data_IF_356311928879
#
_entry.id   IF_356311928879
#
_cell.length_a   1.000
_cell.length_b   1.000
_cell.length_c   1.000
_cell.angle_alpha   90.00
_cell.angle_beta   90.00
_cell.angle_gamma   90.00
#
_symmetry.space_group_name_H-M   'P 1'
#
loop_
_entity.id
_entity.type
_entity.pdbx_description
1 polymer ?
#
# COMPACT_ATOMS: atom_id res chain seq x y z
N UNK A 1 4.73 -2.71 -23.88
CA UNK A 1 6.02 -2.91 -23.60
C UNK A 1 6.27 -3.84 -22.15
N UNK A 2 5.47 -4.00 -21.48
CA UNK A 2 4.92 -4.57 -20.27
C UNK A 2 4.91 -6.01 -20.64
N UNK A 3 4.46 -6.28 -21.34
CA UNK A 3 3.98 -7.56 -21.98
C UNK A 3 5.62 -8.33 -22.50
N UNK A 4 6.20 -7.35 -23.33
CA UNK A 4 7.01 -8.10 -23.86
C UNK A 4 8.29 -8.15 -23.38
N UNK A 5 8.64 -7.22 -22.38
CA UNK A 5 9.51 -7.70 -21.11
C UNK A 5 9.04 -9.15 -20.03
N UNK A 6 7.99 -9.27 -20.18
CA UNK A 6 7.54 -10.13 -18.91
C UNK A 6 7.59 -11.61 -20.13
N UNK A 7 7.09 -11.47 -21.03
CA UNK A 7 7.26 -12.85 -21.82
C UNK A 7 8.25 -13.52 -23.04
N UNK A 8 8.60 -12.22 -23.46
CA UNK A 8 10.13 -12.32 -24.08
C UNK A 8 11.53 -12.05 -23.30
N UNK A 9 11.90 -10.82 -23.44
CA UNK A 9 12.83 -10.56 -22.89
C UNK A 9 13.09 -8.97 -22.44
N UNK A 10 13.94 -8.53 -21.56
CA UNK A 10 14.23 -7.01 -20.80
C UNK A 10 15.18 -7.14 -21.93
N UNK A 11 14.85 -6.07 -23.10
CA UNK A 11 16.34 -5.78 -24.09
C UNK A 11 16.95 -4.44 -23.84
N UNK A 12 18.28 -4.30 -24.31
CA UNK A 12 18.71 -2.92 -23.94
C UNK A 12 18.97 -2.13 -24.52
N UNK A 13 17.71 -1.80 -25.73
CA UNK A 13 17.94 -0.28 -26.58
C UNK A 13 16.13 -0.58 -27.08
N UNK A 14 15.60 0.28 -26.56
CA UNK A 14 14.05 0.69 -27.14
C UNK A 14 14.33 1.34 -27.75
N UNK A 15 13.88 1.40 -29.41
CA UNK A 15 13.77 2.56 -30.55
C UNK A 15 12.14 3.15 -30.57
N UNK A 16 12.15 4.27 -30.44
CA UNK A 16 10.79 5.01 -30.65
C UNK A 16 10.97 5.71 -31.73
N UNK A 17 9.48 6.30 -32.29
CA UNK A 17 9.48 7.45 -33.28
C UNK A 17 9.38 8.57 -32.70
N UNK A 18 9.72 9.69 -33.38
CA UNK A 18 9.55 10.83 -32.50
C UNK A 18 8.26 11.97 -32.80
N UNK A 19 7.31 10.71 -32.59
CA UNK A 19 5.97 11.39 -32.51
C UNK A 19 6.05 12.03 -30.67
N UNK A 20 4.91 12.77 -30.90
CA UNK A 20 4.54 14.02 -29.13
C UNK A 20 4.00 13.32 -28.37
N UNK A 21 3.41 11.62 -28.94
CA UNK A 21 3.05 10.69 -27.47
C UNK A 21 4.03 9.94 -26.29
N UNK A 22 5.51 10.15 -27.13
CA UNK A 22 6.55 9.39 -26.16
C UNK A 22 7.66 10.10 -25.67
N UNK A 23 7.35 11.21 -26.19
CA UNK A 23 8.27 12.71 -25.82
C UNK A 23 7.63 12.92 -24.32
N UNK A 24 7.31 12.27 -23.73
CA UNK A 24 6.84 12.37 -22.40
C UNK A 24 7.62 11.85 -20.97
N UNK A 25 7.34 12.69 -20.00
CA UNK A 25 7.64 12.57 -18.38
C UNK A 25 7.45 11.42 -17.98
N UNK A 26 6.96 10.37 -18.53
CA UNK A 26 6.34 9.21 -18.06
C UNK A 26 7.19 8.32 -18.79
N UNK A 27 7.99 8.52 -19.65
CA UNK A 27 8.71 7.44 -20.46
C UNK A 27 10.61 7.84 -20.63
N UNK A 28 10.49 9.44 -20.12
CA UNK A 28 11.84 10.15 -20.34
C UNK A 28 12.66 10.58 -19.04
N UNK A 29 11.73 10.89 -18.25
CA UNK A 29 12.08 11.04 -16.63
C UNK A 29 13.14 10.21 -16.18
N UNK A 30 14.40 11.04 -15.83
CA UNK A 30 15.97 10.04 -15.51
C UNK A 30 15.84 9.02 -14.77
N UNK A 31 14.91 9.11 -13.61
CA UNK A 31 14.53 8.73 -12.65
C UNK A 31 12.84 8.11 -12.56
N UNK A 32 11.68 8.53 -12.52
CA UNK A 32 10.86 7.94 -13.01
C UNK A 32 10.28 7.41 -14.58
N UNK A 33 11.20 7.88 -14.86
CA UNK A 33 10.84 7.14 -16.27
C UNK A 33 10.72 5.58 -16.77
N UNK A 34 10.05 5.13 -17.24
CA UNK A 34 10.07 3.80 -17.74
C UNK A 34 11.12 3.22 -18.13
N UNK A 35 11.71 3.68 -18.91
CA UNK A 35 13.42 3.23 -19.51
C UNK A 35 14.07 3.39 -18.52
N UNK A 36 14.65 4.59 -17.80
CA UNK A 36 15.44 4.35 -16.46
C UNK A 36 15.19 3.30 -15.85
N UNK A 37 13.96 2.93 -15.03
CA UNK A 37 13.54 1.75 -14.21
C UNK A 37 13.94 0.54 -15.05
N UNK A 38 13.44 0.79 -16.03
CA UNK A 38 13.96 -1.07 -16.56
C UNK A 38 15.32 -0.80 -17.31
N UNK A 39 16.43 0.16 -16.91
CA UNK A 39 17.70 -0.31 -17.45
C UNK A 39 17.63 -0.22 -18.64
N UNK A 40 17.22 0.19 -19.49
CA UNK A 40 16.86 -0.02 -20.69
C UNK A 40 17.08 1.30 -21.73
N UNK A 41 18.26 1.79 -22.75
CA UNK A 41 18.47 2.39 -23.26
C UNK A 41 17.55 3.08 -24.72
N UNK A 42 16.78 4.41 -24.25
CA UNK A 42 15.81 4.74 -25.08
C UNK A 42 16.28 5.79 -26.06
N UNK A 43 16.12 4.70 -27.82
CA UNK A 43 16.86 5.73 -28.91
C UNK A 43 15.65 6.03 -29.77
N UNK A 44 15.80 7.44 -30.17
CA UNK A 44 15.26 8.33 -30.90
C UNK A 44 15.61 7.91 -32.40
N UNK A 45 14.70 7.48 -33.60
CA UNK A 45 15.46 7.60 -34.75
C UNK A 45 15.52 9.09 -35.55
N UNK A 46 16.86 8.74 -35.47
CA UNK A 46 17.43 9.98 -36.60
C UNK A 46 16.48 9.82 -37.66
N UNK A 47 16.16 11.32 -38.29
CA UNK A 47 15.00 11.53 -39.65
C UNK A 47 15.71 10.38 -40.53
N UNK A 48 14.96 9.47 -41.46
CA UNK A 48 15.24 8.63 -42.49
C UNK A 48 16.24 7.63 -42.49
N UNK A 49 16.48 7.03 -40.79
CA UNK A 49 16.52 5.95 -40.66
C UNK A 49 15.88 4.64 -40.57
N UNK A 50 15.17 4.63 -41.53
CA UNK A 50 13.76 3.32 -41.28
C UNK A 50 13.98 2.05 -41.54
N UNK A 51 15.43 1.83 -42.36
CA UNK A 51 16.19 0.43 -42.29
C UNK A 51 17.38 0.12 -40.90
N UNK A 52 17.33 1.31 -39.80
CA UNK A 52 18.41 0.25 -38.68
C UNK A 52 16.70 0.54 -37.70
N UNK A 53 15.95 0.40 -37.71
CA UNK A 53 14.33 0.13 -37.00
C UNK A 53 14.32 -1.63 -37.35
N UNK A 54 13.75 -2.56 -36.19
CA UNK A 54 13.69 -3.79 -36.34
C UNK A 54 12.29 -3.30 -37.24
N UNK A 55 12.35 -3.76 -38.35
CA UNK A 55 11.25 -3.80 -39.59
C UNK A 55 10.27 -4.49 -39.38
N UNK A 56 9.07 -3.85 -38.55
CA UNK A 56 7.85 -4.98 -38.05
C UNK A 56 6.86 -4.28 -39.37
N UNK A 57 6.72 -5.19 -40.61
CA UNK A 57 5.73 -5.00 -41.96
C UNK A 57 4.37 -4.70 -41.15
N UNK A 58 4.01 -3.54 -41.37
CA UNK A 58 2.77 -2.80 -41.33
C UNK A 58 1.72 -3.49 -40.11
N UNK A 59 2.47 -3.98 -39.04
CA UNK A 59 1.31 -4.81 -38.03
C UNK A 59 0.11 -4.13 -37.39
N UNK A 60 0.01 -3.15 -37.54
CA UNK A 60 -1.62 -2.54 -37.36
C UNK A 60 -3.15 -2.49 -38.35
N UNK A 61 -2.19 -2.47 -39.64
CA UNK A 61 -2.90 -2.89 -40.26
C UNK A 61 -3.26 -4.25 -41.69
N UNK A 62 -1.56 -4.93 -40.83
CA UNK A 62 -1.83 -6.45 -41.46
C UNK A 62 -2.73 -7.54 -40.14
N UNK A 63 -2.65 -7.26 -39.23
CA UNK A 63 -3.24 -7.78 -37.64
C UNK A 63 -4.03 -7.14 -37.02
N UNK A 64 -4.23 -6.45 -36.59
CA UNK A 64 -5.09 -5.50 -35.92
C UNK A 64 -6.28 -5.10 -36.39
N UNK A 65 -6.40 -4.35 -37.37
CA UNK A 65 -7.92 -3.74 -38.58
C UNK A 65 -8.10 -5.12 -39.19
N UNK A 66 -6.90 -6.00 -39.55
CA UNK A 66 -8.32 -7.61 -39.87
C UNK A 66 -8.71 -7.95 -39.04
N UNK A 67 -8.26 -8.75 -37.83
CA UNK A 67 -8.80 -8.65 -36.33
C UNK A 67 -10.04 -7.86 -36.57
N UNK A 68 -10.11 -6.73 -36.14
CA UNK A 68 -11.10 -5.35 -35.76
C UNK A 68 -12.36 -5.62 -36.76
N UNK A 69 -12.14 -5.95 -38.09
CA UNK A 69 -13.02 -5.68 -39.66
C UNK A 69 -13.91 -7.32 -39.40
N UNK A 70 -13.20 -8.30 -38.92
CA UNK A 70 -13.91 -9.87 -38.72
C UNK A 70 -15.10 -9.37 -37.56
N UNK A 71 -15.10 -8.31 -36.73
CA UNK A 71 -16.17 -8.16 -36.33
C UNK A 71 -17.54 -7.28 -36.51
N UNK A 72 -18.82 -7.51 -36.03
CA UNK A 72 -20.02 -7.54 -36.69
C UNK A 72 -20.22 -5.69 -36.44
N UNK A 73 -19.61 -5.52 -35.00
CA UNK A 73 -19.47 -3.79 -34.73
C UNK A 73 -18.28 -3.26 -34.67
N UNK A 74 -17.68 -3.92 -35.65
CA UNK A 74 -16.48 -2.68 -36.41
C UNK A 74 -17.05 -1.52 -36.77
N UNK A 75 -16.15 -0.28 -36.13
CA UNK A 75 -16.32 1.30 -36.78
C UNK A 75 -15.17 1.64 -37.01
N UNK A 76 -15.18 1.82 -38.85
CA UNK A 76 -14.08 2.45 -39.08
C UNK A 76 -14.80 2.29 -40.61
N UNK A 77 -13.65 3.28 -41.75
CA UNK A 77 -13.40 3.82 -42.70
C UNK A 77 -14.60 2.58 -44.05
N UNK A 78 -14.01 1.82 -43.62
CA UNK A 78 -14.21 0.50 -44.21
C UNK A 78 -15.51 -0.48 -44.01
N UNK A 79 -17.03 0.21 -43.24
CA UNK A 79 -18.22 -0.39 -42.54
C UNK A 79 -19.08 0.44 -43.03
N UNK A 80 -19.72 -0.49 -43.87
CA UNK A 80 -21.03 0.01 -44.21
C UNK A 80 -21.55 0.49 -43.61
N UNK A 81 -22.09 2.00 -44.04
CA UNK A 81 -22.96 2.46 -42.93
C UNK A 81 -24.40 1.96 -42.76
N UNK A 82 -25.29 1.39 -43.38
CA UNK A 82 -26.23 0.71 -42.94
C UNK A 82 -26.54 -0.28 -41.75
N UNK A 83 -25.06 -1.12 -41.93
CA UNK A 83 -24.82 -2.19 -41.28
C UNK A 83 -24.68 -1.40 -40.19
N UNK A 84 -23.10 -0.12 -40.00
CA UNK A 84 -22.65 0.30 -38.81
C UNK A 84 -24.06 1.27 -37.86
N UNK A 85 -25.09 1.54 -38.77
CA UNK A 85 -26.72 1.87 -38.09
C UNK A 85 -27.28 0.89 -36.69
N UNK A 86 -27.64 -0.40 -38.17
CA UNK A 86 -28.39 -1.48 -37.64
C UNK A 86 -27.71 -1.94 -36.06
N UNK A 87 -26.05 -2.05 -35.98
CA UNK A 87 -25.50 -3.00 -34.97
C UNK A 87 -25.12 -1.80 -34.14
N UNK A 88 -25.34 -0.26 -34.06
CA UNK A 88 -25.22 0.38 -32.92
C UNK A 88 -26.81 0.67 -32.73
N UNK A 89 -27.70 0.54 -33.58
CA UNK A 89 -29.49 0.96 -32.72
C UNK A 89 -29.49 -0.67 -31.96
N UNK A 90 -29.05 -2.15 -32.23
CA UNK A 90 -29.19 -2.97 -31.34
C UNK A 90 -28.44 -3.47 -30.18
N UNK A 91 -27.06 -2.45 -30.41
CA UNK A 91 -26.04 -2.77 -29.10
C UNK A 91 -26.90 -1.75 -27.96
N UNK A 92 -27.46 -0.46 -28.88
CA UNK A 92 -28.31 0.81 -27.53
C UNK A 92 -29.29 -0.25 -27.11
N UNK A 93 -30.26 -0.43 -27.81
CA UNK A 93 -31.23 -1.59 -27.27
C UNK A 93 -31.35 -2.89 -26.09
N UNK A 94 -30.62 -3.16 -26.71
CA UNK A 94 -29.97 -4.59 -25.61
C UNK A 94 -29.27 -4.04 -24.56
N UNK A 95 -28.19 -3.14 -24.47
CA UNK A 95 -27.23 -2.66 -23.14
C UNK A 95 -28.68 -1.64 -22.35
N UNK A 96 -29.90 -1.37 -23.33
CA UNK A 96 -30.72 -0.57 -22.20
C UNK A 96 -31.98 -1.71 -21.40
N UNK A 97 -31.84 -2.78 -22.12
CA UNK A 97 -32.80 -3.52 -21.50
C UNK A 97 -32.17 -4.67 -20.61
N UNK A 98 -30.69 -5.11 -21.14
CA UNK A 98 -30.31 -6.35 -20.33
C UNK A 98 -28.77 -5.52 -19.72
N UNK A 99 -28.24 -4.27 -19.84
CA UNK A 99 -27.04 -3.89 -19.73
C UNK A 99 -26.05 -4.03 -20.17
N UNK A 100 -26.52 -5.51 -21.07
CA UNK A 100 -25.05 -5.98 -22.19
C UNK A 100 -25.79 -6.28 -23.53
N UNK A 101 -24.76 -6.25 -24.60
CA UNK A 101 -25.51 -6.60 -25.80
C UNK A 101 -24.28 -7.55 -26.36
N UNK A 102 -25.15 -9.01 -27.10
CA UNK A 102 -24.65 -9.84 -27.83
C UNK A 102 -23.45 -9.56 -28.53
N UNK A 103 -23.52 -8.54 -28.79
CA UNK A 103 -23.04 -8.17 -30.65
C UNK A 103 -21.26 -7.75 -30.36
N UNK A 104 -21.19 -7.39 -28.76
CA UNK A 104 -20.11 -6.72 -28.21
C UNK A 104 -19.48 -8.39 -27.50
N UNK A 105 -18.02 -8.20 -28.06
CA UNK A 105 -17.30 -9.22 -28.01
C UNK A 105 -17.02 -9.04 -26.03
N UNK A 106 -17.24 -10.18 -25.59
CA UNK A 106 -16.36 -10.30 -24.23
C UNK A 106 -14.96 -9.91 -23.97
N UNK A 107 -14.24 -9.05 -22.84
CA UNK A 107 -12.91 -9.29 -22.73
C UNK A 107 -12.11 -9.98 -22.84
N UNK A 108 -12.54 -11.12 -22.32
CA UNK A 108 -11.78 -12.81 -22.65
C UNK A 108 -11.82 -13.17 -24.17
N UNK A 109 -13.13 -12.89 -24.31
CA UNK A 109 -12.99 -13.31 -26.41
C UNK A 109 -12.31 -12.33 -27.17
N UNK A 110 -12.35 -11.15 -26.84
CA UNK A 110 -11.07 -9.99 -27.55
C UNK A 110 -9.97 -10.53 -27.20
N UNK A 111 -8.98 -11.23 -25.70
CA UNK A 111 -7.60 -11.08 -25.63
C UNK A 111 -7.75 -12.13 -26.32
N UNK A 112 -8.49 -13.71 -26.47
CA UNK A 112 -8.27 -14.63 -27.46
C UNK A 112 -8.14 -14.08 -29.06
N UNK A 113 -8.49 -13.56 -29.30
CA UNK A 113 -8.99 -12.93 -30.78
C UNK A 113 -7.21 -12.37 -30.99
N UNK A 114 -7.49 -11.58 -30.18
CA UNK A 114 -5.74 -10.89 -30.78
C UNK A 114 -4.75 -11.83 -30.52
N UNK A 115 -4.55 -12.58 -29.21
CA UNK A 115 -3.62 -13.95 -29.44
C UNK A 115 -3.77 -14.77 -30.69
N UNK A 116 -5.03 -14.92 -31.25
CA UNK A 116 -4.73 -16.13 -32.43
C UNK A 116 -4.13 -15.01 -33.62
N UNK A 117 -4.55 -13.76 -33.65
CA UNK A 117 -4.24 -12.67 -34.71
C UNK A 117 -2.67 -12.77 -34.85
N UNK A 118 -2.04 -12.49 -33.59
CA UNK A 118 -0.63 -12.26 -33.36
C UNK A 118 -0.01 -13.73 -33.87
N UNK A 119 -0.47 -15.24 -33.41
CA UNK A 119 -0.09 -16.49 -33.90
C UNK A 119 -0.15 -16.40 -35.43
N UNK A 120 -1.11 -16.35 -35.62
CA UNK A 120 -1.24 -16.16 -37.03
C UNK A 120 -0.57 -15.40 -38.44
N UNK A 121 0.52 -14.44 -37.52
CA UNK A 121 1.01 -13.22 -37.89
C UNK A 121 2.74 -13.90 -37.83
N UNK A 122 2.54 -14.25 -36.80
CA UNK A 122 4.21 -15.28 -36.04
C UNK A 122 4.29 -16.63 -37.28
N UNK A 123 3.51 -16.87 -37.61
CA UNK A 123 3.29 -18.56 -38.21
C UNK A 123 3.52 -18.04 -39.54
N UNK A 124 3.54 -16.49 -40.23
CA UNK A 124 3.51 -16.30 -41.48
C UNK A 124 4.69 -15.94 -42.26
N UNK A 125 5.02 -16.55 -43.96
CA UNK A 125 5.96 -16.05 -43.92
C UNK A 125 6.52 -14.45 -44.04
N UNK A 126 7.60 -13.91 -43.96
CA UNK A 126 7.74 -12.36 -43.89
C UNK A 126 8.72 -12.10 -45.21
N UNK A 127 8.36 -11.56 -46.37
CA UNK A 127 9.77 -11.04 -47.29
C UNK A 127 10.53 -10.35 -46.97
N UNK A 128 10.77 -10.10 -45.37
CA UNK A 128 12.10 -9.26 -44.67
C UNK A 128 13.11 -10.29 -44.46
N UNK A 129 12.61 -11.43 -43.89
CA UNK A 129 13.11 -12.60 -43.25
C UNK A 129 14.03 -13.44 -44.00
N UNK A 130 15.02 -14.32 -43.79
CA UNK A 130 15.84 -14.61 -44.78
C UNK A 130 15.02 -16.18 -45.34
N UNK A 131 15.51 -16.81 -46.67
CA UNK A 131 14.85 -17.38 -47.56
C UNK A 131 15.80 -19.01 -46.65
N UNK A 132 14.99 -19.72 -46.56
CA UNK A 132 14.76 -21.17 -46.29
C UNK A 132 14.13 -22.20 -47.18
N UNK A 133 14.88 -23.24 -47.13
CA UNK A 133 14.07 -24.28 -47.99
C UNK A 133 13.03 -24.82 -47.70
N UNK A 134 12.25 -25.13 -47.49
CA UNK A 134 10.60 -25.53 -46.34
C UNK A 134 11.43 -27.00 -46.26
N UNK A 135 10.93 -27.81 -45.75
CA UNK A 135 11.20 -28.77 -44.92
C UNK A 135 9.95 -29.82 -45.40
N UNK A 136 8.39 -29.24 -45.99
CA UNK A 136 7.37 -30.29 -45.86
C UNK A 136 6.97 -29.79 -47.65
N UNK A 137 7.33 -28.47 -48.34
CA UNK A 137 7.15 -28.53 -49.84
C UNK A 137 8.64 -28.67 -50.33
N UNK A 138 9.82 -28.71 -50.08
CA UNK A 138 10.94 -28.36 -50.83
C UNK A 138 11.39 -27.37 -51.34
N UNK A 139 10.41 -26.28 -51.17
CA UNK A 139 10.61 -25.23 -51.83
C UNK A 139 11.16 -23.89 -51.41
N UNK A 140 11.72 -22.81 -51.78
CA UNK A 140 12.67 -21.71 -51.00
C UNK A 140 11.12 -20.65 -50.75
N UNK A 141 10.53 -20.36 -49.43
CA UNK A 141 10.55 -19.39 -49.00
C UNK A 141 10.85 -18.27 -47.83
N UNK A 142 10.70 -17.86 -47.75
CA UNK A 142 10.85 -16.72 -46.56
C UNK A 142 9.95 -17.39 -45.04
N UNK A 143 11.21 -17.68 -44.14
CA UNK A 143 11.14 -17.47 -42.78
C UNK A 143 9.88 -16.90 -42.05
N UNK A 144 8.93 -17.27 -41.14
CA UNK A 144 8.19 -16.95 -40.27
C UNK A 144 9.17 -15.86 -39.24
N UNK A 145 8.43 -15.13 -38.55
CA UNK A 145 8.52 -14.60 -37.32
C UNK A 145 9.18 -15.50 -36.35
N UNK A 146 8.41 -16.44 -36.00
CA UNK A 146 8.55 -17.43 -34.83
C UNK A 146 9.90 -18.50 -35.54
N UNK A 147 9.95 -18.89 -36.81
CA UNK A 147 11.08 -19.26 -37.18
C UNK A 147 12.26 -18.57 -36.96
N UNK A 148 12.15 -17.20 -37.45
CA UNK A 148 13.46 -16.50 -36.99
C UNK A 148 13.96 -16.06 -35.53
N UNK A 149 12.85 -16.52 -34.69
CA UNK A 149 13.26 -16.74 -33.32
C UNK A 149 13.25 -17.53 -32.45
N UNK A 150 13.17 -18.64 -32.63
CA UNK A 150 14.11 -20.16 -32.45
C UNK A 150 14.97 -20.20 -33.39
N UNK A 151 15.52 -20.13 -34.13
CA UNK A 151 16.62 -19.67 -35.29
C UNK A 151 17.59 -18.70 -34.53
N UNK A 152 17.38 -17.51 -33.31
CA UNK A 152 18.76 -17.15 -32.85
C UNK A 152 18.57 -17.51 -31.40
N UNK A 153 17.81 -17.98 -31.07
CA UNK A 153 17.64 -19.08 -29.79
C UNK A 153 18.83 -20.41 -29.78
N UNK A 154 18.67 -20.95 -31.38
CA UNK A 154 19.81 -22.37 -31.70
C UNK A 154 20.97 -21.51 -32.03
N UNK A 155 21.29 -20.51 -32.17
CA UNK A 155 22.21 -19.41 -32.64
C UNK A 155 22.95 -19.15 -30.83
N UNK A 156 21.92 -19.51 -29.94
CA UNK A 156 23.04 -18.94 -28.81
C UNK A 156 22.54 -17.83 -27.50
N UNK A 157 21.38 -17.39 -28.11
CA UNK A 157 20.57 -16.01 -27.70
C UNK A 157 19.69 -16.88 -26.66
N UNK A 158 19.67 -16.13 -25.57
CA UNK A 158 18.89 -16.74 -24.75
C UNK A 158 17.82 -15.64 -23.93
N UNK A 159 16.50 -16.05 -23.76
CA UNK A 159 15.60 -15.13 -23.53
C UNK A 159 16.00 -14.70 -21.81
N UNK A 160 15.99 -13.24 -21.69
CA UNK A 160 15.60 -13.18 -20.16
C UNK A 160 14.69 -12.26 -20.09
N UNK A 161 13.46 -12.73 -19.21
CA UNK A 161 11.95 -12.07 -19.26
C UNK A 161 12.20 -11.60 -17.87
N UNK A 162 11.97 -10.04 -17.99
CA UNK A 162 11.30 -10.12 -16.73
C UNK A 162 10.65 -10.62 -15.69
N UNK A 163 10.82 -10.40 -14.76
CA UNK A 163 9.73 -12.01 -13.37
C UNK A 163 8.34 -11.11 -12.99
N UNK A 164 6.93 -11.44 -13.03
CA UNK A 164 6.45 -10.91 -13.06
C UNK A 164 6.33 -10.04 -11.70
N UNK A 165 6.49 -10.30 -10.59
CA UNK A 165 6.44 -9.48 -9.55
C UNK A 165 6.75 -8.37 -9.39
N UNK A 166 8.37 -8.50 -10.45
CA UNK A 166 9.27 -7.09 -10.46
C UNK A 166 9.09 -6.57 -11.63
N UNK A 167 8.19 -7.12 -12.67
CA UNK A 167 7.23 -5.96 -13.71
C UNK A 167 6.58 -5.46 -13.34
N UNK A 168 5.29 -5.55 -11.99
CA UNK A 168 4.36 -5.26 -11.28
C UNK A 168 4.95 -3.71 -10.85
N UNK A 169 6.61 -4.09 -10.06
CA UNK A 169 6.62 -2.91 -9.06
C UNK A 169 7.40 -1.75 -10.18
N UNK A 170 7.95 -2.61 -11.16
CA UNK A 170 8.74 -1.67 -12.45
C UNK A 170 7.91 -0.92 -13.36
N UNK A 171 6.72 -1.29 -13.34
CA UNK A 171 5.60 -0.35 -14.30
C UNK A 171 4.45 0.36 -13.41
N UNK A 172 4.49 0.24 -12.09
CA UNK A 172 3.85 1.25 -11.32
C UNK A 172 4.09 2.87 -11.95
N UNK A 173 3.27 3.46 -12.32
CA UNK A 173 3.50 4.88 -12.11
C UNK A 173 4.35 5.68 -11.20
N UNK A 174 4.92 6.08 -11.24
CA UNK A 174 6.16 6.97 -10.24
C UNK A 174 6.10 8.41 -10.78
N UNK A 175 6.41 8.90 -9.11
CA UNK A 175 6.33 10.70 -8.79
C UNK A 175 7.67 10.83 -7.90
N UNK A 176 8.45 11.69 -8.26
CA UNK A 176 9.00 12.47 -7.13
C UNK A 176 8.12 12.99 -6.47
N UNK A 177 8.60 12.90 -5.13
CA UNK A 177 8.02 13.70 -3.57
C UNK A 177 9.29 13.99 -2.73
N UNK A 178 9.21 15.06 -1.84
CA UNK A 178 9.76 15.54 -0.67
C UNK A 178 9.21 14.40 0.36
N UNK A 179 10.11 13.52 1.05
CA UNK A 179 9.49 13.49 2.49
C UNK A 179 9.65 14.58 3.83
N UNK A 180 8.50 14.63 5.03
CA UNK A 180 8.77 15.41 5.24
C UNK A 180 8.13 14.84 6.59
N UNK A 181 8.98 14.73 7.81
CA UNK A 181 8.69 14.18 8.74
C UNK A 181 8.05 12.32 8.93
N UNK A 182 8.20 11.86 8.33
CA UNK A 182 8.25 10.66 7.71
C UNK A 182 7.20 10.39 6.74
N UNK A 183 6.44 11.43 6.40
CA UNK A 183 5.29 11.48 5.63
C UNK A 183 5.53 11.67 3.87
N UNK A 184 4.39 11.45 3.11
CA UNK A 184 4.43 11.71 2.00
C UNK A 184 3.27 12.16 1.37
N UNK A 185 3.23 13.33 0.81
CA UNK A 185 2.07 13.66 0.28
C UNK A 185 1.98 13.86 -1.43
N UNK A 186 0.82 12.95 -2.39
CA UNK A 186 0.20 12.49 -3.27
C UNK A 186 -1.21 12.66 -3.30
N UNK A 187 -1.33 13.29 -4.35
CA UNK A 187 -2.89 13.88 -4.61
C UNK A 187 -4.27 13.96 -3.43
N UNK A 188 -3.52 14.91 -2.37
CA UNK A 188 -4.08 14.97 -1.58
C UNK A 188 -4.02 14.37 -0.30
N UNK A 189 -3.63 12.78 -0.90
CA UNK A 189 -3.34 12.11 0.34
C UNK A 189 -1.65 11.60 0.85
N UNK A 190 -1.67 11.82 2.64
CA UNK A 190 -0.87 11.39 3.25
C UNK A 190 -0.27 10.41 3.39
N UNK A 191 0.35 9.75 2.94
CA UNK A 191 1.65 8.15 3.62
C UNK A 191 2.58 8.20 4.54
N UNK A 192 2.48 7.15 5.18
CA UNK A 192 3.25 7.40 6.32
C UNK A 192 4.06 5.93 6.35
N UNK A 193 5.39 6.12 6.57
CA UNK A 193 6.15 4.92 6.98
C UNK A 193 7.12 5.34 8.51
N UNK A 194 7.77 4.65 9.43
CA UNK A 194 8.36 4.95 10.19
C UNK A 194 9.52 4.86 9.35
N UNK A 195 9.81 4.16 8.48
CA UNK A 195 11.37 3.92 7.98
C UNK A 195 11.85 5.01 6.77
N UNK A 196 10.60 6.00 6.83
CA UNK A 196 10.72 7.49 6.08
C UNK A 196 11.44 8.71 6.72
N UNK A 197 11.44 8.65 7.93
CA UNK A 197 12.29 9.53 9.48
C UNK A 197 13.50 9.57 8.77
N UNK A 198 14.55 8.44 8.68
CA UNK A 198 15.73 9.34 7.84
C UNK A 198 15.84 9.35 6.99
N UNK A 199 14.76 9.73 5.94
CA UNK A 199 14.64 10.35 4.70
C UNK A 199 13.93 11.56 4.90
N UNK A 200 13.95 12.17 6.29
CA UNK A 200 13.52 13.82 6.11
C UNK A 200 14.44 14.94 5.33
N UNK A 201 13.30 15.32 4.90
CA UNK A 201 13.81 16.50 3.69
C UNK A 201 14.87 16.38 2.51
N UNK A 202 14.60 14.62 2.15
CA UNK A 202 14.90 14.01 1.03
C UNK A 202 14.07 14.42 -0.35
N UNK A 203 14.62 13.86 -1.16
CA UNK A 203 13.45 13.59 -2.62
C UNK A 203 13.30 11.97 -2.62
N UNK A 204 12.72 11.45 -2.78
CA UNK A 204 12.54 9.78 -3.19
C UNK A 204 11.33 9.88 -4.34
N UNK A 205 11.28 8.90 -4.89
CA UNK A 205 10.42 7.83 -6.26
C UNK A 205 9.36 7.42 -5.12
N UNK A 206 8.07 8.00 -5.51
CA UNK A 206 7.28 7.07 -5.36
C UNK A 206 6.00 6.33 -6.35
N UNK A 207 6.20 5.01 -6.02
CA UNK A 207 5.19 4.14 -6.94
C UNK A 207 3.73 3.71 -6.51
N UNK A 208 2.62 4.15 -7.49
CA UNK A 208 1.80 4.02 -7.11
C UNK A 208 0.62 3.12 -7.92
N UNK A 209 -0.51 3.03 -7.21
CA UNK A 209 -1.26 1.90 -8.24
C UNK A 209 -2.49 2.90 -8.32
N UNK A 210 -2.70 3.15 -9.73
CA UNK A 210 -4.08 4.27 -9.74
C UNK A 210 -5.65 3.34 -9.70
N UNK A 211 -5.38 1.77 -9.14
CA UNK A 211 -6.37 1.21 -9.00
C UNK A 211 -6.67 1.01 -7.67
N UNK A 212 -5.79 1.39 -7.00
CA UNK A 212 -5.77 1.22 -5.11
C UNK A 212 -4.34 2.32 -4.15
N UNK A 213 -5.24 2.87 -3.31
CA UNK A 213 -4.82 4.24 -2.98
C UNK A 213 -4.09 3.46 -1.79
N UNK A 214 -4.40 2.41 -0.82
CA UNK A 214 -4.12 2.27 0.47
C UNK A 214 -2.68 2.13 0.58
N UNK A 215 -1.49 2.27 -0.12
CA UNK A 215 -0.22 1.89 0.10
C UNK A 215 0.26 2.79 -0.84
N UNK A 216 1.69 2.72 -1.25
CA UNK A 216 2.99 3.61 -2.21
C UNK A 216 3.92 3.12 -1.69
N UNK A 217 4.63 2.14 -2.73
CA UNK A 217 5.97 2.01 -2.73
C UNK A 217 7.01 2.77 -2.72
N UNK A 218 8.20 2.97 -1.74
CA UNK A 218 8.83 4.65 -1.97
C UNK A 218 10.42 3.91 -1.97
N UNK A 219 10.99 4.45 -2.95
CA UNK A 219 12.35 3.94 -3.30
C UNK A 219 13.42 5.39 -3.65
N UNK A 220 14.04 5.00 -3.62
CA UNK A 220 15.22 6.52 -3.51
C UNK A 220 15.52 6.34 -5.08
N UNK A 221 15.96 7.74 -5.04
CA UNK A 221 16.40 8.39 -6.55
C UNK A 221 17.16 7.31 -7.40
N UNK A 222 18.21 6.54 -6.65
CA UNK A 222 18.81 5.71 -7.17
C UNK A 222 18.13 3.89 -7.62
N UNK A 223 16.70 4.21 -7.31
CA UNK A 223 15.78 2.89 -7.51
C UNK A 223 15.98 2.07 -6.55
N UNK A 224 17.02 2.19 -5.24
CA UNK A 224 16.69 1.29 -4.11
C UNK A 224 15.59 1.15 -3.03
N UNK A 225 14.74 0.04 -3.41
CA UNK A 225 13.65 0.16 -2.78
C UNK A 225 13.99 0.56 -1.11
N UNK A 226 13.15 1.23 -0.78
CA UNK A 226 13.16 1.84 1.19
C UNK A 226 11.94 0.93 1.68
N UNK A 227 10.53 1.55 1.64
CA UNK A 227 9.45 0.97 2.44
C UNK A 227 8.08 0.86 1.42
N UNK A 228 6.84 0.32 2.18
CA UNK A 228 6.08 0.95 1.96
C UNK A 228 5.41 1.77 2.62
N UNK A 229 4.32 2.55 1.98
CA UNK A 229 3.87 3.38 3.04
C UNK A 229 2.25 3.43 2.66
N UNK A 230 1.89 3.98 3.91
CA UNK A 230 0.79 3.27 3.96
C UNK A 230 -0.62 4.92 4.51
N UNK A 231 -1.69 4.68 3.73
CA UNK A 231 -2.64 5.90 3.63
C UNK A 231 -3.12 6.06 5.14
N UNK A 232 -2.69 7.25 5.73
CA UNK A 232 -3.48 7.61 6.40
C UNK A 232 -3.01 6.97 7.84
N UNK A 233 -1.30 6.27 7.71
CA UNK A 233 -0.97 5.41 8.42
C UNK A 233 -0.65 6.08 9.99
N UNK A 234 -0.09 7.50 9.89
CA UNK A 234 -0.18 8.38 11.41
C UNK A 234 -1.07 8.89 11.93
N UNK A 235 -2.51 9.01 11.41
CA UNK A 235 -3.54 9.12 12.05
C UNK A 235 -4.02 8.38 12.68
N UNK A 236 -3.85 9.05 13.78
CA UNK A 236 -4.64 8.15 15.49
C UNK A 236 -5.78 8.67 15.23
N UNK A 237 -7.40 7.87 16.17
CA UNK A 237 -8.45 8.11 16.24
C UNK A 237 -8.22 9.94 17.04
N UNK A 238 -8.62 10.99 16.17
CA UNK A 238 -8.74 12.12 17.44
C UNK A 238 -9.37 12.19 18.64
N UNK A 239 -10.48 11.28 18.75
CA UNK A 239 -11.29 11.19 20.54
C UNK A 239 -10.14 10.24 21.13
N UNK A 240 -9.68 10.32 21.99
CA UNK A 240 -9.30 9.18 22.87
C UNK A 240 -10.55 8.33 22.73
N UNK A 241 -10.14 7.30 23.16
CA UNK A 241 -11.43 6.13 22.65
C UNK A 241 -11.88 6.18 24.56
N UNK A 242 -13.48 7.11 24.57
CA UNK A 242 -13.50 7.70 25.48
C UNK A 242 -13.17 6.37 26.79
N UNK A 243 -12.70 6.00 27.79
CA UNK A 243 -12.93 5.31 28.86
C UNK A 243 -14.41 4.42 28.98
N UNK A 244 -15.03 5.11 28.99
CA UNK A 244 -16.71 4.02 28.60
C UNK A 244 -16.36 2.86 27.18
N UNK A 245 -16.13 3.97 26.22
CA UNK A 245 -15.75 3.17 24.72
C UNK A 245 -14.78 1.48 25.07
N UNK A 246 -13.99 2.06 25.33
CA UNK A 246 -12.99 1.31 25.78
C UNK A 246 -13.41 -0.48 26.62
N UNK A 247 -14.24 0.35 28.02
CA UNK A 247 -14.71 -0.60 29.16
C UNK A 247 -15.88 -1.17 28.31
N UNK A 248 -16.48 -0.65 27.20
CA UNK A 248 -17.50 -1.65 26.43
C UNK A 248 -16.85 -2.33 25.85
N UNK A 249 -16.19 -2.26 25.11
CA UNK A 249 -15.47 -2.78 24.08
C UNK A 249 -14.93 -4.26 24.79
N UNK A 250 -14.13 -4.11 26.08
CA UNK A 250 -13.82 -5.02 26.80
C UNK A 250 -14.84 -5.91 27.52
N UNK A 251 -15.83 -5.27 27.66
CA UNK A 251 -17.27 -5.99 28.32
C UNK A 251 -17.66 -6.52 27.25
N UNK A 252 -17.95 -6.22 26.16
CA UNK A 252 -18.18 -7.06 24.68
C UNK A 252 -17.02 -8.04 24.74
N UNK A 253 -15.74 -8.29 24.48
CA UNK A 253 -14.69 -9.15 24.75
C UNK A 253 -15.16 -10.30 25.43
N UNK A 254 -14.90 -9.72 26.78
CA UNK A 254 -15.27 -11.07 27.63
C UNK A 254 -16.41 -11.81 27.55
N UNK A 255 -17.66 -10.88 27.32
CA UNK A 255 -18.71 -11.61 26.85
C UNK A 255 -18.31 -12.99 26.14
N UNK A 256 -17.85 -12.44 24.86
CA UNK A 256 -17.65 -13.24 23.77
C UNK A 256 -16.67 -14.51 24.10
N UNK A 257 -15.67 -14.22 25.04
CA UNK A 257 -14.94 -14.92 25.74
C UNK A 257 -15.48 -16.25 26.49
N UNK A 258 -16.66 -15.56 27.51
CA UNK A 258 -17.31 -16.62 28.06
C UNK A 258 -17.89 -17.44 27.63
N UNK A 259 -18.61 -16.91 26.42
CA UNK A 259 -19.47 -17.60 25.31
C UNK A 259 -18.61 -18.90 24.53
N UNK A 260 -17.52 -18.49 24.48
CA UNK A 260 -16.33 -19.42 23.92
C UNK A 260 -16.30 -20.61 24.51
N UNK A 261 -15.69 -20.15 25.83
CA UNK A 261 -15.28 -21.43 27.43
C UNK A 261 -16.55 -21.88 27.56
N UNK A 262 -17.90 -21.58 27.25
CA UNK A 262 -19.00 -22.34 27.34
C UNK A 262 -19.29 -22.88 26.45
N UNK A 263 -19.02 -23.07 25.09
CA UNK A 263 -19.43 -23.32 23.68
C UNK A 263 -18.26 -24.68 24.22
N UNK A 264 -17.10 -24.35 24.55
CA UNK A 264 -15.87 -25.70 24.15
C UNK A 264 -16.28 -26.29 25.13
N UNK A 265 -16.91 -26.14 26.47
CA UNK A 265 -16.85 -27.26 27.69
C UNK A 265 -18.29 -27.83 27.06
N UNK A 266 -19.40 -27.51 26.33
CA UNK A 266 -20.50 -28.20 25.63
C UNK A 266 -19.62 -28.89 24.31
N UNK A 267 -18.93 -28.64 23.83
CA UNK A 267 -18.15 -29.40 22.61
C UNK A 267 -16.83 -30.74 23.70
N UNK A 268 -16.70 -30.07 24.60
CA UNK A 268 -16.41 -31.39 25.28
C UNK A 268 -17.14 -32.48 26.37
N UNK A 269 -18.00 -31.94 26.54
CA UNK A 269 -19.23 -32.77 26.82
C UNK A 269 -19.55 -33.87 25.80
N UNK A 270 -19.57 -33.72 24.23
CA UNK A 270 -19.54 -34.44 23.07
C UNK A 270 -18.61 -35.27 22.78
N UNK A 271 -17.24 -34.86 23.30
CA UNK A 271 -16.85 -36.13 23.48
C UNK A 271 -15.72 -36.25 24.68
N UNK A 272 -16.10 -36.86 25.74
CA UNK A 272 -15.66 -37.03 26.84
C UNK A 272 -14.30 -37.68 26.51
N UNK A 273 -13.33 -36.96 27.11
CA UNK A 273 -12.26 -37.02 27.28
C UNK A 273 -11.99 -38.36 28.46
N UNK A 274 -11.16 -39.55 28.06
CA UNK A 274 -11.55 -40.96 29.52
C UNK A 274 -10.99 -39.98 30.86
N UNK A 275 -11.69 -40.08 31.76
CA UNK A 275 -11.25 -39.94 32.73
C UNK A 275 -9.80 -40.31 33.40
N UNK A 276 -8.80 -39.09 34.27
CA UNK A 276 -8.05 -39.12 34.72
C UNK A 276 -8.53 -40.51 35.77
N UNK A 277 -7.99 -41.46 35.54
CA UNK A 277 -7.64 -42.50 36.31
C UNK A 277 -7.27 -42.27 37.49
N UNK A 278 -7.82 -42.37 39.04
CA UNK A 278 -7.11 -41.73 40.21
C UNK A 278 -6.62 -42.54 41.06
N UNK A 279 -5.22 -42.14 40.66
CA UNK A 279 -3.85 -42.70 41.10
C UNK A 279 -4.01 -43.12 43.13
N UNK A 280 -3.88 -44.30 43.25
CA UNK A 280 -4.45 -43.87 44.46
C UNK A 280 -2.92 -42.77 45.50
N UNK A 281 -3.73 -42.11 46.68
CA UNK A 281 -3.06 -41.22 46.65
C UNK A 281 -1.71 -41.59 47.92
N UNK A 282 -0.70 -41.57 47.31
CA UNK A 282 0.28 -41.62 48.28
C UNK A 282 0.27 -41.06 49.48
N UNK A 283 0.42 -41.62 50.42
CA UNK A 283 0.10 -41.11 51.92
C UNK A 283 1.41 -40.06 52.19
N UNK A 284 1.58 -39.30 52.39
CA UNK A 284 2.97 -38.31 52.59
C UNK A 284 3.09 -39.04 53.93
N UNK A 285 4.61 -39.60 53.88
CA UNK A 285 4.92 -39.99 54.58
C UNK A 285 4.86 -38.77 55.98
N UNK A 286 5.01 -38.66 57.54
CA UNK A 286 5.32 -38.03 58.65
C UNK A 286 6.49 -36.78 58.11
N UNK A 287 7.57 -37.80 57.78
CA UNK A 287 8.12 -36.53 57.35
C UNK A 287 8.46 -35.56 56.59
N UNK A 288 7.55 -36.08 55.13
CA UNK A 288 7.23 -35.07 54.40
C UNK A 288 6.75 -33.29 54.62
N UNK A 289 5.50 -34.17 55.77
CA UNK A 289 4.50 -33.18 55.99
C UNK A 289 5.47 -31.86 57.40
N UNK A 290 6.82 -32.72 58.14
CA UNK A 290 7.36 -32.13 58.45
C UNK A 290 8.25 -31.40 58.12
N UNK A 291 9.00 -31.95 56.96
CA UNK A 291 9.77 -31.13 56.25
C UNK A 291 9.09 -29.76 55.28
N UNK A 292 8.07 -29.52 55.22
CA UNK A 292 6.66 -28.89 54.70
C UNK A 292 6.68 -27.77 55.84
N UNK A 293 6.19 -28.30 56.60
CA UNK A 293 5.69 -26.86 58.11
C UNK A 293 7.21 -26.42 58.60
N UNK A 294 8.56 -26.96 58.40
CA UNK A 294 9.91 -26.55 58.88
C UNK A 294 10.43 -25.26 57.52
N UNK A 295 10.21 -25.77 56.25
CA UNK A 295 10.14 -25.03 55.17
C UNK A 295 9.45 -23.47 55.02
N UNK A 296 7.97 -23.97 55.71
CA UNK A 296 6.94 -22.90 55.87
C UNK A 296 7.40 -21.85 57.41
N UNK A 297 7.87 -22.28 58.30
CA UNK A 297 8.29 -21.90 59.34
C UNK A 297 9.73 -20.73 59.24
N UNK A 298 10.44 -21.09 58.13
CA UNK A 298 11.45 -20.54 57.79
C UNK A 298 11.24 -19.62 56.66
N UNK A 299 9.84 -19.46 56.03
CA UNK A 299 9.53 -18.13 55.55
C UNK A 299 9.14 -17.40 55.84
N UNK A 300 10.05 -16.05 55.79
CA UNK A 300 10.30 -15.07 56.56
C UNK A 300 8.40 -14.38 55.91
N UNK A 301 7.77 -13.40 56.21
CA UNK A 301 6.04 -12.99 55.46
C UNK A 301 6.80 -12.30 55.09
N UNK A 302 6.27 -11.75 53.62
CA UNK A 302 6.25 -10.97 52.25
C UNK A 302 6.52 -9.46 53.31
N UNK A 303 7.42 -8.67 53.46
CA UNK A 303 7.64 -7.36 53.37
C UNK A 303 6.48 -6.64 52.49
N UNK A 304 5.25 -5.95 53.01
CA UNK A 304 4.96 -5.59 52.77
C UNK A 304 5.67 -4.55 51.84
N UNK A 305 5.79 -3.92 50.16
CA UNK A 305 5.72 -2.93 49.93
C UNK A 305 5.62 -2.07 50.02
N UNK A 306 6.60 -0.27 50.61
CA UNK A 306 5.80 0.63 50.98
C UNK A 306 5.33 1.15 49.86
N UNK A 307 3.88 1.49 49.72
CA UNK A 307 3.05 2.47 48.98
C UNK A 307 3.84 3.49 48.54
N UNK A 308 4.06 3.38 47.32
CA UNK A 308 4.77 4.96 46.46
C UNK A 308 4.71 5.80 47.49
N UNK A 309 5.06 6.65 47.88
CA UNK A 309 4.94 7.61 49.25
C UNK A 309 5.46 8.58 47.86
N UNK A 310 4.23 9.99 47.85
CA UNK A 310 4.14 11.21 47.05
C UNK A 310 5.50 12.03 47.64
N UNK A 311 6.70 12.18 46.97
CA UNK A 311 7.50 13.01 47.65
C UNK A 311 6.86 14.28 47.12
N UNK A 312 6.32 14.83 47.89
CA UNK A 312 6.03 16.37 48.04
C UNK A 312 7.00 16.45 49.25
N UNK A 313 8.37 17.26 48.56
CA UNK A 313 8.67 18.18 49.46
C UNK A 313 8.87 19.89 49.14
N UNK A 314 8.51 20.21 50.46
CA UNK A 314 7.97 21.40 50.67
C UNK A 314 8.79 22.10 49.60
N UNK A 315 8.29 23.32 48.86
CA UNK A 315 9.44 24.12 48.19
C UNK A 315 9.59 23.95 46.53
N UNK A 316 9.07 22.60 46.30
CA UNK A 316 9.63 22.19 45.12
C UNK A 316 7.98 22.36 44.15
N UNK A 317 8.34 23.13 42.89
CA UNK A 317 7.05 23.23 42.41
C UNK A 317 6.45 21.63 41.53
N UNK A 318 5.13 21.14 42.17
CA UNK A 318 4.45 19.88 41.82
C UNK A 318 4.73 19.62 40.21
N UNK A 319 5.09 18.38 39.95
CA UNK A 319 5.04 18.02 38.49
C UNK A 319 3.66 18.16 37.82
N UNK A 320 2.53 17.89 38.62
CA UNK A 320 1.39 17.60 38.11
C UNK A 320 0.36 18.35 38.83
N UNK A 321 -0.37 19.35 38.68
CA UNK A 321 -1.58 19.99 39.30
C UNK A 321 -2.67 19.48 38.96
N UNK A 322 -3.42 19.13 39.82
CA UNK A 322 -4.98 18.08 39.79
C UNK A 322 -5.33 18.69 39.00
N UNK A 323 -5.72 20.02 39.21
CA UNK A 323 -6.71 20.98 38.34
C UNK A 323 -6.29 22.38 38.32
N UNK A 324 -6.93 23.10 37.36
CA UNK A 324 -6.75 24.51 37.21
C UNK A 324 -6.62 25.37 38.60
N UNK A 325 -7.56 24.91 39.24
CA UNK A 325 -7.58 25.91 40.96
C UNK A 325 -6.28 25.76 41.51
N UNK A 326 -5.71 24.35 42.07
CA UNK A 326 -5.14 23.75 42.28
C UNK A 326 -3.75 24.63 41.89
N UNK A 327 -3.31 24.85 40.54
CA UNK A 327 -2.39 25.73 40.00
C UNK A 327 -2.49 26.94 39.99
N UNK A 328 -3.90 27.37 39.99
CA UNK A 328 -3.59 28.94 40.17
C UNK A 328 -3.30 29.23 41.35
N UNK A 329 -3.93 28.62 42.78
CA UNK A 329 -3.94 29.13 43.91
C UNK A 329 -2.19 28.75 44.25
N UNK A 330 -1.32 27.54 43.45
CA UNK A 330 -0.28 27.21 43.85
C UNK A 330 1.07 28.55 43.36
N UNK A 331 0.37 28.97 42.08
CA UNK A 331 1.15 30.30 41.45
C UNK A 331 0.89 31.43 42.02
N UNK A 332 -0.01 31.63 42.85
CA UNK A 332 -0.25 32.71 43.88
C UNK A 332 0.06 32.47 44.81
N UNK A 333 0.27 31.82 45.34
CA UNK A 333 1.48 31.37 46.94
C UNK A 333 2.64 31.24 46.92
N UNK A 334 2.82 30.74 44.99
CA UNK A 334 4.82 30.91 44.79
C UNK A 334 4.92 32.13 43.75
N UNK A 335 5.13 33.15 43.46
CA UNK A 335 4.78 33.57 42.56
C UNK A 335 6.18 34.20 42.22
N UNK A 336 7.37 33.83 43.07
CA UNK A 336 8.95 33.75 42.58
C UNK A 336 9.14 32.32 41.46
N UNK A 337 8.17 31.18 42.23
CA UNK A 337 8.82 30.05 41.55
C UNK A 337 7.62 30.00 39.92
N UNK A 338 6.99 30.91 39.80
CA UNK A 338 6.16 30.62 38.55
C UNK A 338 6.90 31.15 36.68
N UNK A 339 6.49 29.92 36.15
CA UNK A 339 7.38 30.30 35.19
C UNK A 339 6.51 30.87 33.92
N UNK A 340 7.04 31.37 32.75
CA UNK A 340 6.49 32.70 31.83
C UNK A 340 5.01 32.10 31.39
N UNK A 341 5.05 30.77 31.25
CA UNK A 341 4.23 29.51 30.77
C UNK A 341 3.04 29.91 31.19
N UNK A 342 3.47 29.97 32.96
CA UNK A 342 2.22 29.80 33.92
C UNK A 342 1.70 31.49 33.67
N UNK A 343 2.57 32.71 33.35
CA UNK A 343 2.09 34.01 33.47
C UNK A 343 1.24 33.85 32.08
N UNK A 344 1.50 33.37 30.98
CA UNK A 344 1.05 33.74 29.63
C UNK A 344 -0.06 32.46 29.94
N UNK A 345 -0.43 31.32 30.39
CA UNK A 345 -1.51 31.11 30.26
C UNK A 345 -2.58 31.23 31.62
N UNK A 346 -2.19 32.09 32.40
CA UNK A 346 -3.06 32.67 33.45
C UNK A 346 -3.82 33.98 32.49
N UNK A 347 -2.74 34.89 31.71
CA UNK A 347 -3.42 35.73 30.69
C UNK A 347 -4.33 35.26 29.42
N UNK A 348 -4.53 33.65 29.95
CA UNK A 348 -4.86 33.49 28.68
C UNK A 348 -6.28 32.98 29.22
N UNK A 349 -6.37 32.00 30.49
CA UNK A 349 -7.57 31.88 30.84
C UNK A 349 -8.62 32.52 31.78
N UNK A 350 -7.72 33.75 32.20
CA UNK A 350 -8.17 35.02 32.70
C UNK A 350 -9.14 35.07 31.74
N UNK A 351 -9.35 35.13 30.61
CA UNK A 351 -10.44 35.52 29.33
C UNK A 351 -11.72 35.26 29.40
N UNK A 352 -11.56 33.65 30.00
CA UNK A 352 -12.73 32.49 30.02
C UNK A 352 -13.51 33.22 31.24
N UNK A 353 -14.58 33.51 31.12
CA UNK A 353 -15.42 34.06 32.20
C UNK A 353 -15.97 32.48 33.22
N UNK A 354 -15.81 31.43 32.99
CA UNK A 354 -16.17 30.15 33.64
C UNK A 354 -15.15 30.16 34.15
N UNK A 355 -13.68 30.36 33.68
CA UNK A 355 -12.60 30.31 34.67
C UNK A 355 -12.69 30.91 35.68
N UNK A 356 -12.87 32.46 35.60
CA UNK A 356 -13.00 33.20 36.56
C UNK A 356 -14.13 32.86 37.43
N UNK A 357 -14.94 32.41 37.50
CA UNK A 357 -16.06 31.69 38.22
C UNK A 357 -15.97 30.74 38.91
N UNK A 358 -14.75 29.83 38.46
CA UNK A 358 -14.27 28.66 39.02
C UNK A 358 -13.34 29.19 40.25
N UNK A 359 -12.33 30.33 39.36
CA UNK A 359 -11.65 30.81 40.72
C UNK A 359 -12.71 31.44 41.77
N UNK A 360 -13.59 32.18 41.29
CA UNK A 360 -14.22 33.13 42.71
C UNK A 360 -15.23 31.69 43.40
N UNK A 361 -15.46 30.85 42.86
CA UNK A 361 -15.99 29.72 43.97
C UNK A 361 -15.67 29.43 44.98
N UNK A 362 -13.63 29.00 44.57
CA UNK A 362 -12.89 28.77 44.71
C UNK A 362 -12.05 29.54 45.94
N UNK A 363 -12.76 30.64 46.45
CA UNK A 363 -12.21 31.76 46.81
C UNK A 363 -10.47 32.68 46.59
N UNK A 364 -10.75 32.13 45.23
CA UNK A 364 -9.21 32.97 45.01
C UNK A 364 -9.05 34.14 44.67
N UNK A 365 -8.54 35.07 44.63
CA UNK A 365 -8.25 36.60 44.38
C UNK A 365 -7.89 36.46 42.42
N UNK A 366 -8.78 37.26 41.67
CA UNK A 366 -9.07 37.16 40.44
C UNK A 366 -8.01 38.42 40.16
N UNK A 367 -8.21 39.01 40.81
CA UNK A 367 -7.59 40.69 40.92
C UNK A 367 -6.17 40.20 40.94
N UNK A 368 -5.45 39.51 41.99
CA UNK A 368 -3.98 39.34 42.35
C UNK A 368 -3.33 38.60 40.98
N UNK A 369 -4.39 37.51 40.77
CA UNK A 369 -4.22 36.17 39.73
C UNK A 369 -4.02 36.82 38.22
N UNK A 370 -4.70 38.21 38.36
CA UNK A 370 -4.56 38.99 37.08
C UNK A 370 -3.32 39.76 36.66
N UNK A 371 -2.57 40.48 38.43
CA UNK A 371 -1.76 41.33 38.57
C UNK A 371 -0.23 39.99 37.73
N UNK A 372 -0.20 38.84 39.06
CA UNK A 372 1.08 38.17 38.06
C UNK A 372 0.77 37.46 36.67
N UNK A 373 -0.18 37.54 36.16
CA UNK A 373 -0.42 37.27 34.72
C UNK A 373 0.05 38.49 33.85
N UNK A 374 -0.24 39.94 34.34
CA UNK A 374 0.16 41.09 33.71
C UNK A 374 1.78 41.14 33.27
#
# INVERSE_FOLDING_TARGET
LRHAVTSATQGDIIYYDNGGGINNATWEDEVTGLAARLGITKLNSAPWSSQARGVVERFHSSVLHKAARQRPTYVGQRMDQDARRTAFKVTRAEIKATGTSRLLTSWADFIADIDAAMEAYNGRPHSFHPKIVDPTTGKRRHMTPSEVWDQAINDGWTPDPLPAEEARTLFRPAVRRKVNRALINWIGNEYFAPELEYLHGEEVMVAYDIHDAGSVSVSLLDGRYVCEAIWGGHKRAYLPVSFAQRAKEQRVAGKIQRLENHRQVALAELNPTPAIEPQPAEIFSPEILRAAEEAYARMEPPQAAPAPAAIAAPGRRPAVFVDDASWARWVMENPDQALDQDRAELRRKLRDRNFKDLLEMQGLDVGALSALAA
#
